data_IF_671620770121
#
_entry.id   IF_671620770121
#
_cell.length_a   1.000
_cell.length_b   1.000
_cell.length_c   1.000
_cell.angle_alpha   90.00
_cell.angle_beta   90.00
_cell.angle_gamma   90.00
#
_symmetry.space_group_name_H-M   'P 1'
#
loop_
_entity.id
_entity.type
_entity.pdbx_description
1 polymer ?
#
# COMPACT_ATOMS: atom_id res chain seq x y z
N UNK A 1 14.57 14.89 -13.96
CA UNK A 1 15.07 16.32 -12.91
C UNK A 1 14.55 15.73 -11.89
N UNK A 2 15.31 15.30 -10.64
CA UNK A 2 14.77 15.29 -8.97
C UNK A 2 14.89 16.55 -8.17
N UNK A 3 14.12 16.86 -7.51
CA UNK A 3 13.75 18.46 -7.15
C UNK A 3 14.77 18.96 -5.65
N UNK A 4 15.72 18.00 -6.00
CA UNK A 4 17.06 18.16 -4.43
C UNK A 4 18.37 17.73 -4.79
N UNK A 5 18.67 17.82 -6.19
CA UNK A 5 20.17 17.30 -6.36
C UNK A 5 20.54 16.18 -6.52
N UNK A 6 19.84 15.06 -5.55
CA UNK A 6 20.50 13.68 -5.26
C UNK A 6 19.78 12.67 -6.60
N UNK A 7 20.93 11.95 -6.89
CA UNK A 7 20.48 11.22 -8.12
C UNK A 7 19.99 10.16 -7.73
N UNK A 8 19.53 9.38 -6.13
CA UNK A 8 18.78 8.43 -5.79
C UNK A 8 18.47 8.44 -4.31
N UNK A 9 17.26 8.45 -4.06
CA UNK A 9 16.15 8.55 -2.72
C UNK A 9 16.45 7.17 -2.35
N UNK A 10 15.49 7.03 -0.73
CA UNK A 10 14.77 6.03 -0.33
C UNK A 10 13.29 6.06 -0.52
N UNK A 11 12.52 5.12 -1.37
CA UNK A 11 10.80 5.35 -1.38
C UNK A 11 10.89 5.06 -0.01
N UNK A 12 9.37 4.84 0.16
CA UNK A 12 8.66 4.87 1.30
C UNK A 12 7.40 5.28 1.03
N UNK A 13 6.59 3.77 1.20
CA UNK A 13 5.07 4.04 0.77
C UNK A 13 4.18 3.05 1.34
N UNK A 14 2.90 2.90 1.45
CA UNK A 14 1.98 2.37 1.92
C UNK A 14 0.46 2.74 1.46
N UNK A 15 0.13 1.14 1.39
CA UNK A 15 -1.93 0.92 0.32
C UNK A 15 -1.53 1.43 -1.35
N UNK A 16 -2.49 2.31 -1.41
CA UNK A 16 -1.84 2.64 -2.89
C UNK A 16 -0.70 3.19 -3.05
N UNK A 17 -0.20 4.12 -2.15
CA UNK A 17 1.04 4.56 -2.60
C UNK A 17 2.11 3.04 -2.86
N UNK A 18 1.75 2.24 -2.20
CA UNK A 18 3.24 1.57 -2.24
C UNK A 18 2.70 0.18 -4.19
N UNK A 19 1.65 0.41 -3.93
CA UNK A 19 0.97 -0.08 -5.40
C UNK A 19 1.54 1.07 -6.44
N UNK A 20 2.00 1.92 -6.40
CA UNK A 20 2.19 3.42 -6.79
C UNK A 20 3.65 3.16 -7.04
N UNK A 21 4.34 2.51 -5.88
CA UNK A 21 5.92 2.66 -5.32
C UNK A 21 6.38 1.50 -6.68
N UNK A 22 5.47 -0.14 -6.74
CA UNK A 22 6.18 -1.04 -7.39
C UNK A 22 6.25 -1.04 -8.74
N UNK A 23 5.19 0.05 -9.36
CA UNK A 23 4.89 0.29 -10.78
C UNK A 23 6.16 1.65 -10.84
N UNK A 24 6.58 2.32 -10.04
CA UNK A 24 7.51 3.50 -10.26
C UNK A 24 8.86 2.32 -10.16
N UNK A 25 8.95 1.57 -9.68
CA UNK A 25 10.18 0.92 -9.65
C UNK A 25 10.50 -0.29 -10.55
N UNK A 26 9.27 -0.39 -11.40
CA UNK A 26 9.24 -1.09 -12.90
C UNK A 26 10.14 0.25 -13.68
N UNK A 27 10.26 1.12 -13.84
CA UNK A 27 10.90 1.86 -14.66
C UNK A 27 11.75 2.46 -14.03
N UNK A 28 11.80 3.09 -12.83
CA UNK A 28 12.99 4.42 -12.09
C UNK A 28 13.37 3.63 -10.86
N UNK A 29 13.72 2.28 -11.36
CA UNK A 29 14.90 1.52 -10.20
C UNK A 29 16.04 1.90 -10.23
N UNK A 30 16.43 2.42 -10.93
CA UNK A 30 17.94 3.29 -11.18
C UNK A 30 17.99 4.44 -10.37
N UNK A 31 16.58 4.78 -9.85
CA UNK A 31 16.47 6.10 -9.03
C UNK A 31 16.94 5.89 -7.83
N UNK A 32 16.58 4.91 -6.67
CA UNK A 32 16.29 4.43 -5.86
C UNK A 32 17.56 4.13 -5.32
N UNK A 33 17.81 4.11 -3.71
CA UNK A 33 18.86 3.40 -3.07
C UNK A 33 18.58 2.32 -2.21
N UNK A 34 17.20 2.62 -2.05
CA UNK A 34 16.44 1.59 -0.84
C UNK A 34 15.13 1.96 -1.03
N UNK A 35 14.45 0.56 -1.00
CA UNK A 35 12.64 1.11 -0.83
C UNK A 35 11.92 0.15 0.03
N UNK A 36 10.75 0.72 1.08
CA UNK A 36 10.33 0.07 1.94
C UNK A 36 8.63 0.46 1.61
N UNK A 37 8.26 -0.81 1.07
CA UNK A 37 6.55 -0.77 0.94
C UNK A 37 5.62 -1.55 1.50
N UNK A 38 4.54 -0.91 2.39
CA UNK A 38 4.16 -1.54 3.37
C UNK A 38 2.19 -1.87 3.13
N UNK A 39 2.26 -2.93 3.27
CA UNK A 39 0.43 -3.50 3.36
C UNK A 39 -0.02 -3.16 1.91
N UNK A 40 0.65 -3.46 0.62
CA UNK A 40 0.15 -3.36 -0.73
C UNK A 40 0.94 -4.30 -1.22
N UNK A 41 0.96 -5.14 -2.07
CA UNK A 41 1.23 -5.83 -3.16
C UNK A 41 1.51 -5.35 -4.22
N UNK A 42 2.48 -5.86 -5.23
CA UNK A 42 2.26 -5.34 -6.66
C UNK A 42 0.65 -5.57 -7.15
N UNK A 43 0.37 -4.94 -7.85
CA UNK A 43 -0.73 -5.37 -8.96
C UNK A 43 -1.04 -7.49 -9.37
N UNK A 44 0.24 -7.46 -9.88
CA UNK A 44 -0.17 -8.49 -10.43
C UNK A 44 0.17 -9.54 -9.54
N UNK A 45 0.47 -9.29 -8.23
CA UNK A 45 0.31 -10.45 -7.39
C UNK A 45 -1.21 -10.35 -6.51
N UNK A 46 -1.58 -9.01 -6.37
CA UNK A 46 -2.82 -8.99 -5.90
C UNK A 46 -4.10 -9.74 -6.98
N UNK A 47 -3.67 -9.49 -8.41
CA UNK A 47 -4.27 -10.69 -9.41
C UNK A 47 -3.80 -11.91 -9.36
N UNK A 48 -3.12 -12.04 -9.16
CA UNK A 48 -2.48 -13.78 -9.41
C UNK A 48 -3.63 -14.05 -7.95
N UNK A 49 -3.30 -14.12 -7.01
CA UNK A 49 -3.97 -14.07 -5.89
C UNK A 49 -5.80 -14.16 -5.79
N UNK A 50 -6.13 -12.89 -6.04
CA UNK A 50 -7.83 -12.82 -6.30
C UNK A 50 -8.09 -13.96 -7.24
N UNK A 51 -7.29 -14.21 -8.07
CA UNK A 51 -7.79 -15.92 -8.92
C UNK A 51 -7.60 -17.10 -8.21
N UNK A 52 -6.26 -17.02 -7.68
CA UNK A 52 -6.17 -18.69 -6.84
C UNK A 52 -6.01 -18.65 -5.37
N UNK A 53 -6.13 -17.91 -4.66
CA UNK A 53 -6.58 -17.76 -3.30
C UNK A 53 -7.38 -17.04 -2.65
N UNK A 54 -8.32 -17.90 -2.05
CA UNK A 54 -9.76 -17.70 -1.56
C UNK A 54 -9.95 -16.18 -0.65
N UNK A 55 -8.76 -16.34 0.43
CA UNK A 55 -8.82 -15.56 1.37
C UNK A 55 -8.35 -14.24 0.69
N UNK A 56 -7.37 -14.17 -0.07
CA UNK A 56 -7.19 -12.46 -0.58
C UNK A 56 -8.50 -12.40 -1.27
N UNK A 57 -9.29 -13.40 -1.98
CA UNK A 57 -10.74 -13.16 -2.85
C UNK A 57 -11.23 -12.34 -1.71
N UNK A 58 -11.78 -12.94 -0.74
CA UNK A 58 -12.85 -12.24 0.14
C UNK A 58 -12.39 -11.40 1.00
N UNK A 59 -10.70 -11.39 1.27
CA UNK A 59 -10.80 -9.82 2.36
C UNK A 59 -10.90 -9.12 0.99
N UNK A 60 -11.01 -9.16 -0.31
CA UNK A 60 -11.47 -8.28 -1.07
C UNK A 60 -12.43 -7.55 -1.79
N UNK A 61 -13.43 -8.08 -0.86
CA UNK A 61 -14.91 -7.69 -1.28
C UNK A 61 -15.30 -6.04 -1.51
N UNK A 62 -14.44 -5.60 -0.96
CA UNK A 62 -14.59 -3.87 -0.86
C UNK A 62 -13.74 -3.10 -1.85
N UNK A 63 -13.17 -3.90 -2.82
CA UNK A 63 -12.45 -3.36 -4.47
C UNK A 63 -13.64 -3.75 -5.34
N UNK A 64 -14.80 -4.66 -5.25
CA UNK A 64 -15.98 -4.52 -5.79
C UNK A 64 -16.69 -4.08 -5.55
N UNK A 65 -17.21 -3.73 -4.34
CA UNK A 65 -18.26 -3.18 -4.00
C UNK A 65 -17.87 -1.97 -4.48
N UNK A 66 -16.38 -1.26 -4.77
CA UNK A 66 -15.93 0.64 -5.22
C UNK A 66 -16.06 0.61 -6.39
N UNK A 67 -16.31 -0.94 -7.14
CA UNK A 67 -16.72 -0.77 -8.80
C UNK A 67 -18.22 -0.06 -9.70
N UNK A 68 -19.38 -0.19 -8.00
CA UNK A 68 -20.23 0.47 -8.36
C UNK A 68 -20.79 1.55 -8.33
N UNK A 69 -21.65 2.29 -9.81
CA UNK A 69 -21.59 3.58 -9.94
C UNK A 69 -21.97 4.41 -8.70
N UNK A 70 -21.71 5.68 -8.04
CA UNK A 70 -22.15 6.29 -7.09
C UNK A 70 -22.30 5.76 -5.56
N UNK A 71 -22.52 4.37 -5.96
CA UNK A 71 -22.67 3.39 -4.53
C UNK A 71 -22.21 3.89 -3.67
N UNK A 72 -21.01 3.72 -3.64
CA UNK A 72 -19.73 3.89 -2.88
C UNK A 72 -19.61 5.27 -2.01
N UNK A 73 -19.46 6.50 -3.05
CA UNK A 73 -19.39 7.48 -2.23
C UNK A 73 -20.64 8.04 -1.49
N UNK A 74 -22.28 7.22 -1.92
CA UNK A 74 -23.54 7.39 -1.32
C UNK A 74 -23.03 7.14 -0.03
N UNK A 75 -22.77 5.54 0.49
CA UNK A 75 -22.21 4.88 1.16
C UNK A 75 -21.48 5.48 2.16
N UNK A 76 -20.13 6.27 1.58
CA UNK A 76 -19.07 6.78 2.57
C UNK A 76 -19.53 8.25 3.00
N UNK A 77 -20.94 8.95 2.77
CA UNK A 77 -20.72 9.93 2.81
C UNK A 77 -22.25 10.30 4.07
N UNK A 78 -23.16 8.90 4.19
CA UNK A 78 -23.91 9.08 4.96
C UNK A 78 -23.33 8.95 6.43
N UNK A 79 -24.80 9.42 7.58
CA UNK A 79 -24.14 9.11 9.01
C UNK A 79 -22.91 10.04 9.18
N UNK A 80 -22.86 10.86 8.77
CA UNK A 80 -21.78 12.58 8.82
C UNK A 80 -20.19 11.28 8.74
N UNK A 81 -20.16 10.51 7.66
CA UNK A 81 -18.96 10.06 7.28
C UNK A 81 -18.64 8.90 8.28
N UNK A 82 -19.42 8.05 8.96
CA UNK A 82 -19.43 7.38 10.15
C UNK A 82 -17.89 6.00 9.88
N UNK A 83 -18.07 5.83 8.31
CA UNK A 83 -17.10 4.87 7.57
C UNK A 83 -15.77 5.35 8.21
N UNK A 84 -15.46 6.52 8.41
CA UNK A 84 -14.22 6.93 9.12
C UNK A 84 -13.84 6.85 10.39
N UNK A 85 -14.71 6.81 11.15
CA UNK A 85 -14.67 6.88 12.33
C UNK A 85 -15.00 4.96 12.44
N UNK A 86 -15.35 4.02 12.03
CA UNK A 86 -14.98 2.64 12.16
C UNK A 86 -13.61 2.52 12.08
N UNK A 87 -13.18 3.20 10.98
CA UNK A 87 -12.15 2.42 10.14
C UNK A 87 -10.63 3.04 11.20
N UNK A 88 -10.90 4.58 10.92
CA UNK A 88 -9.80 5.23 11.88
C UNK A 88 -9.62 5.62 13.28
N UNK A 89 -10.67 5.29 14.39
CA UNK A 89 -10.89 5.70 15.06
C UNK A 89 -10.03 5.09 15.97
N UNK A 90 -8.73 3.91 15.91
CA UNK A 90 -8.18 3.00 16.42
C UNK A 90 -6.27 3.51 16.32
N UNK A 91 -6.60 4.70 15.26
CA UNK A 91 -5.40 5.09 14.20
C UNK A 91 -4.87 6.73 14.58
N UNK A 92 -6.18 7.71 14.91
CA UNK A 92 -6.02 8.88 15.17
C UNK A 92 -7.09 9.08 16.17
N UNK A 93 -6.56 10.77 16.86
CA UNK A 93 -7.41 11.43 17.38
C UNK A 93 -8.30 11.61 17.08
N UNK A 94 -9.38 12.30 17.74
CA UNK A 94 -10.90 13.44 17.64
C UNK A 94 -10.25 14.19 16.39
N UNK A 95 -9.39 15.36 16.91
CA UNK A 95 -9.01 16.19 15.86
C UNK A 95 -8.96 15.10 14.47
N UNK A 96 -7.63 14.32 14.69
CA UNK A 96 -7.09 14.27 13.65
C UNK A 96 -8.65 13.51 12.43
N UNK A 97 -9.50 12.63 13.25
CA UNK A 97 -10.74 12.33 12.41
C UNK A 97 -11.84 13.41 11.77
N UNK A 98 -11.53 14.56 12.84
CA UNK A 98 -12.48 15.40 11.92
C UNK A 98 -11.66 16.01 11.53
N UNK A 99 -10.42 15.92 10.83
CA UNK A 99 -9.39 16.62 9.84
C UNK A 99 -10.09 15.76 8.60
N UNK A 100 -10.21 14.70 8.72
CA UNK A 100 -10.39 13.20 7.69
C UNK A 100 -11.58 13.87 6.86
N UNK A 101 -13.09 13.89 8.71
CA UNK A 101 -14.45 14.25 7.23
C UNK A 101 -14.37 15.28 6.95
N UNK A 102 -13.47 16.89 7.54
CA UNK A 102 -13.50 17.73 6.85
C UNK A 102 -13.22 17.88 5.39
N UNK A 103 -11.96 17.03 4.84
CA UNK A 103 -11.96 16.92 4.01
C UNK A 103 -12.21 16.04 3.08
N UNK A 104 -13.19 15.01 3.47
CA UNK A 104 -13.72 14.19 2.76
C UNK A 104 -15.49 14.26 2.27
N UNK A 105 -15.80 15.99 3.03
CA UNK A 105 -17.02 15.86 3.08
C UNK A 105 -17.32 16.92 1.90
N UNK A 106 -15.64 17.81 1.07
CA UNK A 106 -16.06 18.17 -0.08
C UNK A 106 -16.86 17.83 -0.81
N UNK A 107 -17.03 18.24 -1.89
CA UNK A 107 -17.57 17.75 -3.32
C UNK A 107 -16.75 16.94 -4.01
N UNK A 108 -16.98 15.54 -3.97
CA UNK A 108 -16.12 15.30 -5.15
C UNK A 108 -14.72 14.77 -4.23
N UNK A 109 -14.09 14.81 -3.19
CA UNK A 109 -13.28 14.37 -2.60
C UNK A 109 -13.02 12.97 -2.21
N UNK A 110 -14.12 12.00 -1.87
CA UNK A 110 -14.76 11.01 -2.14
C UNK A 110 -14.43 9.85 -3.28
N UNK A 111 -14.85 10.69 -4.03
CA UNK A 111 -14.46 9.74 -5.73
C UNK A 111 -13.08 9.77 -5.88
N UNK A 112 -12.50 10.51 -5.97
CA UNK A 112 -10.64 10.89 -6.40
C UNK A 112 -10.30 9.72 -5.88
N UNK A 113 -10.24 9.27 -4.39
CA UNK A 113 -9.49 7.78 -4.44
C UNK A 113 -10.05 6.68 -4.77
N UNK A 114 -11.77 6.38 -4.54
CA UNK A 114 -12.52 5.47 -4.98
C UNK A 114 -11.88 5.09 -6.39
N UNK A 115 -11.69 6.26 -7.50
CA UNK A 115 -11.30 6.00 -8.40
C UNK A 115 -10.11 5.05 -8.74
N UNK A 116 -8.99 4.95 -7.98
CA UNK A 116 -8.42 4.12 -7.69
C UNK A 116 -8.31 3.18 -8.07
N UNK A 117 -9.43 2.09 -7.33
CA UNK A 117 -10.58 0.82 -7.43
C UNK A 117 -10.70 0.90 -8.86
N UNK A 118 -11.41 1.80 -9.12
CA UNK A 118 -12.04 1.75 -10.52
C UNK A 118 -10.89 1.55 -11.81
N UNK A 119 -10.09 2.13 -11.50
CA UNK A 119 -8.91 2.30 -12.99
C UNK A 119 -7.78 1.45 -12.88
N UNK A 120 -7.78 0.49 -11.41
CA UNK A 120 -6.58 -0.22 -11.60
C UNK A 120 -7.57 -1.39 -11.49
N UNK A 121 -8.47 -1.98 -11.19
CA UNK A 121 -9.31 -3.53 -11.03
C UNK A 121 -10.31 -3.82 -11.92
N UNK A 122 -9.64 -4.15 -13.74
CA UNK A 122 -10.37 -4.77 -14.56
C UNK A 122 -9.49 -5.39 -16.05
N UNK A 123 -10.02 -5.97 -16.56
CA UNK A 123 -9.98 -7.02 -17.53
C UNK A 123 -8.21 -6.16 -18.43
N UNK A 124 -8.03 -4.76 -18.50
CA UNK A 124 -7.30 -4.03 -19.41
C UNK A 124 -6.10 -3.27 -19.12
N UNK A 125 -5.67 -3.34 -17.45
CA UNK A 125 -4.95 -2.91 -17.07
C UNK A 125 -3.54 -3.98 -16.81
N UNK A 126 -2.64 -3.30 -17.55
CA UNK A 126 -1.40 -4.33 -17.65
C UNK A 126 -0.82 -3.69 -16.45
N UNK A 127 -0.19 -4.54 -15.64
CA UNK A 127 1.09 -4.39 -14.80
C UNK A 127 2.64 -4.65 -14.99
N UNK A 128 3.16 -3.18 -14.87
CA UNK A 128 4.45 -3.69 -15.20
C UNK A 128 5.38 -4.39 -14.40
N UNK A 129 6.56 -4.97 -15.02
CA UNK A 129 7.49 -5.77 -13.99
C UNK A 129 8.53 -4.69 -13.88
N UNK A 130 8.89 -5.34 -12.84
CA UNK A 130 10.66 -4.78 -12.53
C UNK A 130 11.65 -5.14 -13.87
N UNK A 131 12.44 -4.23 -14.11
CA UNK A 131 13.66 -4.25 -14.99
C UNK A 131 13.98 -5.55 -14.81
N UNK A 132 14.56 -6.94 -16.20
CA UNK A 132 15.08 -7.95 -15.74
C UNK A 132 16.99 -7.52 -15.85
N UNK A 133 16.88 -6.19 -16.57
CA UNK A 133 18.66 -5.77 -16.50
C UNK A 133 18.94 -5.21 -15.79
N UNK A 134 18.36 -4.42 -14.84
CA UNK A 134 18.54 -3.07 -13.17
C UNK A 134 19.01 -3.93 -12.28
N UNK A 135 19.82 -3.85 -12.14
CA UNK A 135 20.54 -4.40 -10.51
C UNK A 135 18.86 -3.72 -9.74
N UNK A 136 18.64 -4.59 -8.75
CA UNK A 136 17.65 -4.53 -8.02
C UNK A 136 18.27 -3.61 -6.90
N UNK A 137 17.87 -2.74 -6.33
CA UNK A 137 17.63 -1.90 -5.37
C UNK A 137 17.49 -2.65 -3.73
N UNK A 138 17.67 -2.52 -2.45
CA UNK A 138 17.13 -3.46 -1.44
C UNK A 138 16.10 -3.08 -1.28
N UNK A 139 15.22 -4.15 -0.93
CA UNK A 139 13.60 -3.85 -0.59
C UNK A 139 13.39 -4.55 0.78
N UNK A 140 12.59 -3.53 1.34
CA UNK A 140 11.55 -4.04 2.74
C UNK A 140 10.32 -4.15 2.10
N UNK A 141 9.55 -5.71 1.84
CA UNK A 141 7.96 -5.18 2.02
C UNK A 141 7.62 -5.75 3.48
N UNK A 142 6.38 -4.73 3.96
CA UNK A 142 5.83 -5.09 5.28
C UNK A 142 4.79 -5.31 5.00
N UNK A 143 4.06 -6.26 6.10
CA UNK A 143 2.43 -6.63 6.40
C UNK A 143 2.46 -6.61 7.63
N UNK A 144 0.82 -5.84 7.92
CA UNK A 144 0.58 -6.13 9.68
C UNK A 144 0.06 -7.48 9.72
N UNK A 145 0.67 -8.21 10.77
CA UNK A 145 0.06 -9.49 10.93
C UNK A 145 -1.62 -9.57 11.27
N UNK A 146 -2.28 -8.57 11.67
CA UNK A 146 -3.46 -8.64 11.67
C UNK A 146 -4.40 -7.15 10.11
N UNK A 147 -3.57 -7.52 9.07
CA UNK A 147 -4.43 -6.83 8.10
C UNK A 147 -5.50 -7.46 7.32
N UNK A 148 -6.46 -6.66 7.75
CA UNK A 148 -8.09 -7.24 7.49
C UNK A 148 -7.93 -7.31 5.83
N UNK A 149 -7.38 -6.72 4.55
CA UNK A 149 -7.18 -6.44 3.38
C UNK A 149 -6.46 -7.32 2.50
N UNK A 150 -5.01 -7.47 3.24
CA UNK A 150 -4.21 -7.96 2.40
C UNK A 150 -3.40 -9.38 3.29
N UNK A 151 -3.59 -10.65 2.19
CA UNK A 151 -3.43 -12.11 3.14
C UNK A 151 -1.59 -11.92 2.93
N UNK A 152 -1.10 -12.61 4.14
CA UNK A 152 0.44 -13.25 4.18
C UNK A 152 0.95 -13.55 3.16
N UNK A 153 0.15 -14.75 2.43
CA UNK A 153 0.40 -15.36 0.98
C UNK A 153 0.83 -14.28 -0.34
N UNK A 154 1.00 -13.24 0.14
CA UNK A 154 1.40 -12.07 -0.90
C UNK A 154 2.81 -12.19 -0.88
N UNK A 155 4.11 -11.78 0.67
CA UNK A 155 5.08 -12.13 0.99
C UNK A 155 5.88 -12.65 0.17
N UNK A 156 5.72 -14.38 -0.01
CA UNK A 156 6.35 -15.23 -0.86
C UNK A 156 6.00 -15.08 -2.35
N UNK A 157 5.21 -14.20 -2.95
CA UNK A 157 4.79 -14.11 -3.90
C UNK A 157 6.03 -12.72 -4.53
N UNK A 158 5.89 -12.06 -4.00
CA UNK A 158 6.62 -10.72 -4.02
C UNK A 158 8.22 -10.93 -3.87
N UNK A 159 8.68 -12.10 -3.78
CA UNK A 159 9.76 -12.10 -3.04
C UNK A 159 10.56 -13.11 -4.22
N UNK A 160 9.60 -13.36 -4.97
CA UNK A 160 9.93 -14.35 -6.36
C UNK A 160 9.71 -13.27 -7.41
N UNK A 161 8.78 -11.84 -7.78
CA UNK A 161 9.03 -11.51 -8.42
C UNK A 161 9.88 -10.52 -8.30
N UNK A 162 10.21 -9.70 -6.95
CA UNK A 162 11.40 -8.90 -6.71
C UNK A 162 12.75 -9.34 -6.39
N UNK A 163 13.57 -8.80 -7.06
CA UNK A 163 14.94 -9.79 -6.34
C UNK A 163 15.39 -8.59 -5.35
N UNK A 164 16.52 -9.14 -4.13
CA UNK A 164 16.77 -7.91 -3.32
C UNK A 164 15.77 -7.58 -2.38
N UNK A 165 14.44 -8.38 -2.27
CA UNK A 165 13.31 -8.21 -1.40
C UNK A 165 13.33 -8.66 -0.21
N UNK A 166 13.46 -8.20 1.26
CA UNK A 166 13.03 -8.64 2.60
C UNK A 166 11.60 -8.28 2.29
N UNK A 167 10.96 -10.11 3.29
CA UNK A 167 10.03 -9.65 3.62
C UNK A 167 9.48 -10.02 5.31
N UNK A 168 8.74 -8.46 5.73
CA UNK A 168 8.85 -8.93 6.96
C UNK A 168 7.01 -8.90 7.46
N UNK A 169 6.69 -9.62 8.85
CA UNK A 169 5.30 -9.21 9.09
C UNK A 169 5.92 -8.42 10.41
N UNK A 170 4.84 -7.68 10.59
CA UNK A 170 4.86 -6.73 11.40
C UNK A 170 3.96 -7.42 12.79
N UNK A 171 3.89 -8.00 13.79
CA UNK A 171 3.30 -8.60 14.98
C UNK A 171 2.86 -7.55 15.33
N UNK A 172 1.13 -7.67 16.10
CA UNK A 172 0.43 -7.33 16.44
C UNK A 172 -0.09 -6.08 16.06
N UNK A 173 -0.13 -5.64 14.84
CA UNK A 173 -0.30 -4.08 14.26
C UNK A 173 -1.33 -4.69 12.88
N UNK A 174 -2.26 -4.06 12.13
CA UNK A 174 -3.47 -4.00 11.56
C UNK A 174 -2.68 -3.46 9.82
N UNK A 175 -3.66 -3.27 9.00
CA UNK A 175 -2.94 -2.35 7.72
C UNK A 175 -2.80 -0.98 7.70
N UNK A 176 -2.63 0.19 9.25
CA UNK A 176 -2.46 1.08 9.72
C UNK A 176 -1.05 0.90 10.47
N UNK A 177 -0.20 0.00 10.07
CA UNK A 177 0.88 -0.63 10.76
C UNK A 177 1.73 1.19 11.44
N UNK A 178 1.97 1.67 10.29
CA UNK A 178 2.66 3.00 11.17
C UNK A 178 2.28 3.70 12.21
N UNK A 179 0.57 3.85 12.25
CA UNK A 179 -0.07 4.40 12.88
C UNK A 179 -0.58 3.49 14.34
N UNK A 180 -0.62 2.36 13.99
CA UNK A 180 -0.83 1.42 14.98
C UNK A 180 0.00 1.11 16.06
N UNK A 181 1.18 1.06 15.57
CA UNK A 181 2.45 1.03 16.48
C UNK A 181 3.62 1.88 15.68
N UNK A 182 4.24 2.93 15.54
CA UNK A 182 4.71 3.56 15.42
C UNK A 182 6.19 3.50 15.65
N UNK A 183 6.68 3.37 16.97
CA UNK A 183 8.18 3.15 17.26
C UNK A 183 8.64 1.23 16.88
N UNK A 184 7.48 0.15 16.96
CA UNK A 184 7.78 -0.51 16.52
C UNK A 184 7.92 -0.72 14.74
N UNK A 185 7.19 0.31 13.93
CA UNK A 185 7.57 -0.03 12.79
C UNK A 185 8.80 1.00 12.04
N UNK A 186 8.81 1.52 12.73
CA UNK A 186 10.09 2.86 12.97
C UNK A 186 11.15 2.12 13.03
N UNK A 187 11.12 1.30 14.27
CA UNK A 187 12.59 0.33 14.43
C UNK A 187 12.68 -0.80 13.63
N UNK A 188 11.84 -1.47 12.62
CA UNK A 188 11.94 -2.15 11.62
C UNK A 188 12.07 -1.43 10.36
N UNK A 189 11.76 -0.49 10.30
CA UNK A 189 12.51 0.87 8.92
C UNK A 189 14.27 0.84 9.37
N UNK A 190 14.17 1.16 10.67
CA UNK A 190 15.52 1.84 10.44
C UNK A 190 16.55 0.46 10.54
N UNK A 191 16.65 -0.07 11.10
CA UNK A 191 17.23 -1.90 11.21
C UNK A 191 17.61 -2.25 9.52
N UNK A 192 16.68 -2.26 8.82
CA UNK A 192 16.60 -1.98 7.24
C UNK A 192 17.55 -0.74 6.54
N UNK A 193 17.48 -0.12 7.19
CA UNK A 193 18.20 1.48 6.25
C UNK A 193 19.29 1.56 6.76
N UNK A 194 19.43 0.86 8.21
CA UNK A 194 21.19 0.68 8.70
C UNK A 194 21.73 -0.30 8.51
N UNK A 195 21.23 -1.61 8.21
CA UNK A 195 22.05 -2.89 7.70
C UNK A 195 22.33 -2.89 6.79
N UNK A 196 22.05 -2.08 5.44
CA UNK A 196 22.74 -2.17 4.27
C UNK A 196 23.66 -0.83 4.06
N UNK A 197 24.67 -0.48 4.76
CA UNK A 197 25.44 0.36 4.99
C UNK A 197 26.89 -0.49 4.67
N UNK A 198 26.95 -1.88 5.19
CA UNK A 198 28.14 -2.63 4.94
C UNK A 198 28.69 -2.86 3.53
N UNK A 199 29.33 -2.70 2.83
CA UNK A 199 30.18 -2.96 1.82
C UNK A 199 31.07 -2.06 1.19
#
# INVERSE_FOLDING_TARGET
>A
MGCRGRKKFTLVAHDWGAVIGWEFLATHMDMVDKYILMDAPSRRVVRKLLLTNKTQFKMSWYVFFYQMPKLPEFFMRMSDLKLFEMVFRKHCNDEELEAFKYTFAKKGALTYPINYYRANFGTRVQSSRPPADVPHAPGLYLLGEHDAYISKETGPLMQKEYNNLSFKIVPGVDHFLQQHNPTLVNQVMREFLEGGGGQ
#
